data_IF_125866343312
#
_entry.id   IF_125866343312
#
_cell.length_a   1.000
_cell.length_b   1.000
_cell.length_c   1.000
_cell.angle_alpha   90.00
_cell.angle_beta   90.00
_cell.angle_gamma   90.00
#
_symmetry.space_group_name_H-M   'P 1'
#
loop_
_entity.id
_entity.type
_entity.pdbx_description
1 polymer ?
#
# COMPACT_ATOMS: atom_id res chain seq x y z
N UNK A 1 -39.49 -27.87 14.29
CA UNK A 1 -38.76 -26.65 14.40
C UNK A 1 -37.31 -26.72 13.81
N UNK A 2 -37.27 -25.96 12.29
CA UNK A 2 -36.49 -25.74 11.45
C UNK A 2 -35.10 -25.16 12.32
N UNK A 3 -34.19 -26.18 12.52
CA UNK A 3 -33.09 -25.24 12.79
C UNK A 3 -32.43 -24.74 11.48
N UNK A 4 -32.84 -23.35 11.59
CA UNK A 4 -31.69 -22.17 11.05
C UNK A 4 -30.15 -22.52 11.35
N UNK A 5 -29.69 -23.54 11.34
CA UNK A 5 -28.18 -23.14 11.36
C UNK A 5 -27.54 -22.31 10.54
N UNK A 6 -27.93 -20.94 11.38
CA UNK A 6 -27.36 -19.88 10.45
C UNK A 6 -25.97 -19.52 10.41
N UNK A 7 -25.52 -20.38 9.24
CA UNK A 7 -23.46 -20.33 9.00
C UNK A 7 -23.36 -19.02 9.18
N UNK A 8 -22.96 -18.11 9.89
CA UNK A 8 -22.36 -16.87 9.74
C UNK A 8 -21.43 -16.48 8.84
N UNK A 9 -21.25 -16.15 7.72
CA UNK A 9 -20.08 -15.83 6.85
C UNK A 9 -19.09 -14.96 7.54
N UNK A 10 -17.69 -14.83 7.12
CA UNK A 10 -17.01 -14.15 7.40
C UNK A 10 -16.56 -13.40 6.49
N UNK A 11 -16.16 -12.02 5.98
CA UNK A 11 -15.37 -11.61 4.74
C UNK A 11 -14.64 -10.62 5.80
N UNK A 12 -13.62 -10.19 4.84
CA UNK A 12 -13.02 -9.21 5.12
C UNK A 12 -13.12 -7.86 4.94
N UNK A 13 -12.94 -7.26 5.98
CA UNK A 13 -13.25 -5.40 5.94
C UNK A 13 -12.00 -5.16 4.98
N UNK A 14 -12.53 -4.00 3.76
CA UNK A 14 -11.62 -3.93 2.84
C UNK A 14 -11.45 -2.34 3.42
N UNK A 15 -11.40 -2.08 4.59
CA UNK A 15 -11.11 -0.73 5.13
C UNK A 15 -9.64 -0.84 6.06
N UNK A 16 -10.51 -2.13 7.55
CA UNK A 16 -9.40 -2.12 8.26
C UNK A 16 -8.91 -3.12 7.86
N UNK A 17 -8.89 -4.50 7.14
CA UNK A 17 -8.30 -5.33 6.60
C UNK A 17 -8.72 -7.04 7.61
N UNK A 18 -10.06 -6.26 8.44
CA UNK A 18 -9.85 -7.57 9.73
C UNK A 18 -11.06 -8.34 9.18
N UNK A 19 -11.36 -9.66 9.34
CA UNK A 19 -12.16 -10.46 9.13
C UNK A 19 -13.72 -9.89 10.05
N UNK A 20 -14.61 -10.28 9.41
CA UNK A 20 -15.54 -9.39 10.31
C UNK A 20 -16.71 -10.62 10.00
N UNK A 21 -18.06 -11.05 10.63
CA UNK A 21 -19.13 -11.69 10.28
C UNK A 21 -19.77 -10.40 9.44
N UNK A 22 -20.37 -10.74 8.46
CA UNK A 22 -21.45 -10.14 7.31
C UNK A 22 -22.51 -10.00 7.88
N UNK A 23 -23.25 -10.63 9.06
CA UNK A 23 -24.61 -10.62 9.36
C UNK A 23 -25.28 -9.17 9.34
N UNK A 24 -24.55 -8.64 10.19
CA UNK A 24 -24.70 -7.17 9.89
C UNK A 24 -24.71 -5.87 8.91
N UNK A 25 -24.20 -6.82 7.77
CA UNK A 25 -23.72 -5.87 6.53
C UNK A 25 -22.51 -4.55 7.01
N UNK A 26 -22.03 -4.34 8.21
CA UNK A 26 -21.32 -3.58 8.52
C UNK A 26 -19.65 -4.48 9.55
N UNK A 27 -18.40 -3.48 9.40
CA UNK A 27 -17.76 -4.12 10.14
C UNK A 27 -17.48 -3.84 11.41
N UNK A 28 -17.77 -4.90 12.32
CA UNK A 28 -17.59 -4.60 13.93
C UNK A 28 -16.62 -4.26 14.65
N UNK A 29 -15.25 -3.79 13.94
CA UNK A 29 -14.17 -3.16 14.42
C UNK A 29 -14.05 -1.57 13.83
N UNK A 30 -14.51 -0.98 12.85
CA UNK A 30 -14.25 0.47 12.39
C UNK A 30 -15.44 1.26 12.18
N UNK A 31 -16.90 0.36 11.96
CA UNK A 31 -18.04 0.47 11.47
C UNK A 31 -18.50 0.79 9.89
N UNK A 32 -17.13 0.50 8.59
CA UNK A 32 -17.25 0.73 7.86
C UNK A 32 -18.07 -0.23 7.14
N UNK A 33 -19.05 0.38 6.12
CA UNK A 33 -19.60 -0.42 5.39
C UNK A 33 -18.88 -2.27 4.86
N UNK A 34 -19.31 -3.34 4.75
CA UNK A 34 -19.31 -4.30 3.95
C UNK A 34 -19.21 -4.71 2.56
N UNK A 35 -18.64 -4.25 1.71
CA UNK A 35 -18.80 -4.56 0.51
C UNK A 35 -19.54 -5.77 0.32
N UNK A 36 -20.99 -6.20 0.30
CA UNK A 36 -21.78 -6.79 -0.83
C UNK A 36 -21.42 -7.29 -2.15
N UNK A 37 -21.57 -6.13 -2.82
CA UNK A 37 -20.85 -6.16 -4.46
C UNK A 37 -19.56 -5.10 -4.49
N UNK A 38 -18.62 -6.04 -5.29
CA UNK A 38 -17.37 -4.99 -5.45
C UNK A 38 -17.48 -3.96 -6.04
N UNK A 39 -18.35 -3.06 -6.15
CA UNK A 39 -18.34 -1.74 -6.60
C UNK A 39 -17.84 -0.48 -5.65
N UNK A 40 -16.39 -0.50 -6.45
CA UNK A 40 -15.85 0.63 -5.95
C UNK A 40 -15.87 1.70 -6.58
N UNK A 41 -15.87 3.32 -5.78
CA UNK A 41 -16.08 4.74 -6.94
C UNK A 41 -14.56 4.51 -7.45
N UNK A 42 -14.71 5.36 -8.64
CA UNK A 42 -14.11 5.89 -9.82
C UNK A 42 -12.64 6.58 -9.22
N UNK A 43 -11.47 5.89 -9.36
CA UNK A 43 -9.82 6.05 -8.74
C UNK A 43 -9.68 5.39 -7.57
N UNK A 44 -10.94 4.24 -7.32
CA UNK A 44 -10.29 3.25 -5.90
C UNK A 44 -10.15 1.74 -6.61
N UNK A 45 -9.01 1.28 -6.06
CA UNK A 45 -8.67 -0.05 -6.51
C UNK A 45 -8.33 -0.66 -5.06
N UNK A 46 -8.57 -2.36 -5.31
CA UNK A 46 -8.08 -2.80 -4.01
C UNK A 46 -6.57 -3.55 -4.35
N UNK A 47 -5.83 -3.11 -3.32
CA UNK A 47 -4.85 -3.35 -3.16
C UNK A 47 -4.38 -4.89 -3.72
N UNK A 48 -3.76 -5.64 -4.50
CA UNK A 48 -4.02 -7.44 -4.56
C UNK A 48 -2.22 -7.71 -3.40
N UNK A 49 -1.74 -6.91 -2.99
CA UNK A 49 -0.79 -7.12 -1.70
C UNK A 49 -1.96 -7.06 -0.50
N UNK A 50 -2.69 -6.73 -0.21
CA UNK A 50 -3.17 -6.32 1.34
C UNK A 50 -4.47 -6.46 1.26
N UNK A 51 -5.12 -6.28 0.63
CA UNK A 51 -6.35 -6.68 0.48
C UNK A 51 -7.52 -5.20 0.88
N UNK A 52 -6.85 -3.97 0.48
CA UNK A 52 -7.52 -2.76 1.57
C UNK A 52 -7.86 -1.73 0.11
N UNK A 53 -8.80 -1.15 0.44
CA UNK A 53 -9.32 -0.12 -0.70
C UNK A 53 -8.10 0.76 -0.89
N UNK A 54 -7.46 1.38 -2.09
CA UNK A 54 -6.79 2.33 -1.99
C UNK A 54 -6.77 3.19 -3.00
N UNK A 55 -6.34 4.33 -3.10
CA UNK A 55 -6.51 5.39 -4.02
C UNK A 55 -5.68 4.72 -5.12
N UNK A 56 -5.91 4.70 -6.93
CA UNK A 56 -5.34 4.33 -8.11
C UNK A 56 -4.51 5.06 -8.19
N UNK A 57 -4.51 6.68 -8.25
CA UNK A 57 -4.05 7.97 -8.66
C UNK A 57 -2.48 8.24 -8.01
N UNK A 58 -1.78 7.44 -7.05
CA UNK A 58 -0.38 7.34 -6.60
C UNK A 58 -0.15 6.54 -6.81
N UNK A 59 -0.44 5.13 -7.47
CA UNK A 59 0.70 4.22 -8.16
C UNK A 59 1.18 3.48 -6.80
N UNK A 60 0.65 3.05 -5.64
CA UNK A 60 1.52 2.74 -4.72
C UNK A 60 -0.17 2.80 -3.77
N UNK A 61 0.33 1.50 -3.21
CA UNK A 61 -0.89 1.11 -1.96
C UNK A 61 -0.67 2.27 -0.81
N UNK A 62 -1.36 3.09 -0.33
CA UNK A 62 -1.07 4.33 0.83
C UNK A 62 -1.13 2.82 2.33
N UNK A 63 -1.46 1.76 2.35
CA UNK A 63 -1.06 0.87 3.33
C UNK A 63 0.41 -0.08 3.81
N UNK A 64 0.39 -0.63 2.35
CA UNK A 64 1.50 -1.86 2.61
C UNK A 64 2.28 -1.08 1.48
N UNK A 65 2.15 -0.10 0.61
CA UNK A 65 3.32 0.62 -0.31
C UNK A 65 3.86 -0.38 -1.40
N UNK A 66 2.83 -1.58 -1.66
CA UNK A 66 3.23 -2.22 -3.10
C UNK A 66 2.97 -1.43 -4.04
N UNK A 67 3.36 -1.69 -4.94
CA UNK A 67 3.03 -1.09 -6.33
C UNK A 67 1.38 -1.19 -6.33
N UNK A 68 0.64 -0.54 -6.92
CA UNK A 68 -0.63 -0.94 -8.10
C UNK A 68 -0.65 -1.15 -8.80
N UNK A 69 -1.47 -2.40 -9.60
CA UNK A 69 -1.89 -2.28 -10.89
C UNK A 69 -2.10 -0.92 -11.49
N UNK A 70 -1.49 0.01 -11.99
CA UNK A 70 -1.88 1.26 -12.45
C UNK A 70 -3.14 0.89 -13.99
N UNK A 71 -4.42 1.34 -13.00
CA UNK A 71 -5.11 1.84 -14.31
C UNK A 71 -5.28 3.11 -15.44
N UNK A 72 -4.06 2.78 -15.97
CA UNK A 72 -3.56 3.59 -17.04
C UNK A 72 -4.77 3.57 -17.86
N UNK A 73 -5.53 4.90 -17.56
CA UNK A 73 -6.38 5.44 -18.94
C UNK A 73 -5.34 7.00 -18.96
N UNK A 74 -4.59 6.76 -20.08
CA UNK A 74 -3.82 7.63 -20.16
C UNK A 74 -4.67 8.79 -21.35
N UNK A 75 -4.98 10.01 -21.27
CA UNK A 75 -5.52 11.35 -22.28
C UNK A 75 -3.85 10.84 -22.69
N UNK A 76 -3.73 11.33 -24.09
CA UNK A 76 -2.22 11.64 -24.31
C UNK A 76 -1.88 12.81 -23.95
N UNK A 77 -0.90 13.35 -23.41
CA UNK A 77 0.05 14.25 -23.13
C UNK A 77 1.01 14.34 -23.79
N UNK A 78 0.78 15.42 -24.90
CA UNK A 78 2.02 16.00 -25.50
C UNK A 78 3.21 15.69 -24.62
N UNK A 79 4.51 15.24 -25.59
CA UNK A 79 5.77 15.30 -25.44
C UNK A 79 5.96 16.50 -25.20
N UNK A 80 6.78 17.04 -23.81
CA UNK A 80 7.90 17.93 -23.66
C UNK A 80 9.38 17.48 -23.50
N UNK A 81 10.06 17.04 -24.83
CA UNK A 81 11.30 17.21 -25.14
C UNK A 81 12.01 17.91 -24.03
N UNK A 82 12.73 17.25 -22.76
CA UNK A 82 13.61 17.47 -21.74
C UNK A 82 15.06 16.96 -22.83
N UNK A 83 15.70 17.84 -23.51
CA UNK A 83 16.67 18.10 -23.82
C UNK A 83 18.11 17.94 -23.06
N UNK A 84 19.33 17.08 -22.89
CA UNK A 84 20.44 16.88 -22.29
C UNK A 84 21.28 17.62 -22.94
N UNK A 85 22.08 18.43 -21.74
CA UNK A 85 23.45 19.11 -22.43
C UNK A 85 24.56 18.24 -22.44
N UNK A 86 25.76 17.72 -23.27
CA UNK A 86 26.71 17.28 -23.41
C UNK A 86 27.72 17.84 -22.27
N UNK A 87 28.66 16.62 -22.02
CA UNK A 87 30.20 16.46 -21.73
C UNK A 87 30.76 17.38 -20.28
N UNK A 88 31.91 17.64 -19.45
CA UNK A 88 32.88 16.30 -19.41
C UNK A 88 32.86 16.54 -17.75
N UNK A 89 34.02 15.75 -17.41
CA UNK A 89 35.15 14.89 -17.43
C UNK A 89 35.70 14.22 -16.26
N UNK A 90 36.32 13.17 -16.00
CA UNK A 90 36.82 12.01 -15.67
C UNK A 90 38.20 12.81 -14.51
N UNK A 91 37.60 12.02 -13.25
CA UNK A 91 38.77 11.06 -12.62
C UNK A 91 38.57 10.20 -11.59
N UNK A 92 39.41 9.18 -11.72
CA UNK A 92 39.97 8.28 -10.46
C UNK A 92 39.60 8.58 -9.02
N UNK A 93 39.23 7.98 -8.33
CA UNK A 93 40.31 6.94 -7.71
C UNK A 93 39.45 6.11 -6.31
N UNK A 94 39.71 4.94 -6.25
CA UNK A 94 39.99 3.99 -5.30
C UNK A 94 39.17 3.88 -4.03
N UNK A 95 38.20 2.86 -3.73
CA UNK A 95 38.32 2.25 -2.53
C UNK A 95 39.25 1.54 -2.23
N UNK A 96 39.82 1.75 -0.75
CA UNK A 96 39.16 0.73 -0.40
C UNK A 96 39.24 0.64 1.00
N UNK A 97 37.99 0.33 2.08
CA UNK A 97 37.91 -0.25 3.33
C UNK A 97 39.32 0.09 4.96
N UNK A 98 38.57 0.29 5.36
CA UNK A 98 39.03 0.89 7.37
C UNK A 98 37.88 2.03 7.78
N UNK A 99 37.68 1.93 9.05
CA UNK A 99 37.15 1.15 9.82
C UNK A 99 36.19 1.22 11.13
N UNK A 100 35.32 0.13 11.31
CA UNK A 100 34.98 0.47 12.63
C UNK A 100 35.60 0.82 13.90
N UNK A 101 34.64 2.37 14.34
CA UNK A 101 34.91 2.04 15.71
C UNK A 101 33.05 2.20 16.52
N UNK A 102 32.93 1.67 17.23
CA UNK A 102 31.62 1.19 18.01
C UNK A 102 32.18 2.57 19.44
N UNK A 103 31.27 3.21 19.13
CA UNK A 103 30.91 3.93 20.65
C UNK A 103 30.10 3.64 21.32
N UNK A 104 30.94 2.96 22.62
CA UNK A 104 29.69 2.21 23.79
C UNK A 104 28.91 3.22 24.37
N UNK A 105 27.39 3.00 25.03
CA UNK A 105 26.75 4.19 25.98
C UNK A 105 27.22 3.90 26.83
N UNK A 106 27.22 5.15 27.94
CA UNK A 106 27.33 5.02 28.85
C UNK A 106 25.82 5.21 29.74
N UNK A 107 26.27 3.80 30.29
CA UNK A 107 25.59 3.95 31.80
C UNK A 107 25.42 4.38 32.88
N UNK A 108 24.24 5.32 33.52
CA UNK A 108 24.93 5.90 34.77
C UNK A 108 24.78 5.93 35.64
N UNK A 109 25.43 6.04 37.09
CA UNK A 109 25.75 6.35 38.56
C UNK A 109 26.43 7.19 38.82
N UNK A 110 26.91 8.18 39.38
CA UNK A 110 26.78 8.04 41.28
C UNK A 110 25.46 9.33 41.66
#
# INVERSE_FOLDING_TARGET
MRSKSGMVRYVQCLVCGRLTPDDKGICYHCDSPLPSELDLPPGFVICPNCLRVTAADTGYCRHCRARLPVAIEIPPLSEEKKEIPPGGDTSANSDPKVGAISNPRKVGVV
#
